data_IF_911942731260
#
_entry.id   IF_911942731260
#
_cell.length_a   1.000
_cell.length_b   1.000
_cell.length_c   1.000
_cell.angle_alpha   90.00
_cell.angle_beta   90.00
_cell.angle_gamma   90.00
#
_symmetry.space_group_name_H-M   'P 1'
#
loop_
_entity.id
_entity.type
_entity.pdbx_description
1 polymer ?
#
# COMPACT_ATOMS: atom_id res chain seq x y z
N UNK A 1 23.36 -33.16 -55.45
CA UNK A 1 22.43 -33.62 -54.34
C UNK A 1 23.16 -33.02 -53.14
N UNK A 2 23.08 -31.70 -52.88
CA UNK A 2 23.44 -31.30 -51.70
C UNK A 2 23.11 -29.62 -51.68
N UNK A 3 22.33 -29.22 -52.45
CA UNK A 3 21.58 -27.82 -52.41
C UNK A 3 19.90 -27.66 -52.34
N UNK A 4 19.62 -28.36 -51.37
CA UNK A 4 17.85 -28.67 -50.99
C UNK A 4 17.94 -28.41 -49.81
N UNK A 5 18.81 -28.53 -48.75
CA UNK A 5 18.78 -28.17 -47.59
C UNK A 5 18.71 -27.04 -46.61
N UNK A 6 18.73 -25.74 -47.77
CA UNK A 6 17.93 -24.24 -46.94
C UNK A 6 16.43 -24.58 -47.29
N UNK A 7 15.77 -25.56 -46.53
CA UNK A 7 14.02 -25.44 -46.25
C UNK A 7 14.34 -24.09 -45.25
N UNK A 8 14.04 -22.96 -45.94
CA UNK A 8 13.84 -21.90 -45.16
C UNK A 8 12.74 -22.34 -43.77
N UNK A 9 13.50 -22.04 -42.37
CA UNK A 9 13.32 -21.20 -41.18
C UNK A 9 12.38 -21.19 -41.68
N UNK A 10 11.21 -20.83 -41.58
CA UNK A 10 9.78 -20.05 -41.94
C UNK A 10 10.23 -19.01 -40.66
N UNK A 11 10.58 -18.15 -40.33
CA UNK A 11 11.08 -17.74 -38.98
C UNK A 11 9.79 -16.97 -38.02
N UNK A 12 9.41 -18.14 -37.16
CA UNK A 12 8.10 -18.03 -36.67
C UNK A 12 7.52 -16.89 -36.28
N UNK A 13 6.74 -15.89 -36.92
CA UNK A 13 6.24 -14.40 -37.04
C UNK A 13 5.43 -14.52 -36.02
N UNK A 14 6.26 -13.53 -35.22
CA UNK A 14 5.74 -13.67 -33.63
C UNK A 14 4.25 -12.45 -33.51
N UNK A 15 3.77 -12.55 -33.25
CA UNK A 15 2.46 -11.46 -33.61
C UNK A 15 2.66 -10.63 -32.04
N UNK A 16 2.70 -9.12 -32.41
CA UNK A 16 2.56 -7.88 -31.53
C UNK A 16 1.17 -7.36 -31.30
N UNK A 17 0.88 -7.75 -30.09
CA UNK A 17 -1.11 -6.92 -29.79
C UNK A 17 -0.07 -5.71 -28.52
N UNK A 18 -0.94 -4.56 -28.77
CA UNK A 18 -0.40 -3.48 -27.73
C UNK A 18 -1.93 -3.55 -26.66
N UNK A 19 -1.70 -4.24 -25.45
CA UNK A 19 -3.16 -4.42 -24.85
C UNK A 19 -2.80 -2.75 -23.97
N UNK A 20 -3.68 -1.98 -24.27
CA UNK A 20 -4.05 -0.49 -23.68
C UNK A 20 -3.75 0.38 -24.47
N UNK A 21 -3.72 1.71 -24.20
CA UNK A 21 -3.59 2.00 -22.77
C UNK A 21 -5.29 2.02 -21.58
N UNK A 22 -6.25 1.66 -22.51
CA UNK A 22 -7.41 1.41 -21.62
C UNK A 22 -7.85 0.47 -21.82
N UNK A 23 -7.60 -0.45 -21.43
CA UNK A 23 -8.49 -1.82 -20.89
C UNK A 23 -8.48 -2.05 -19.66
N UNK A 24 -10.13 -2.75 -19.59
CA UNK A 24 -10.50 -3.13 -18.16
C UNK A 24 -9.35 -3.98 -17.14
N UNK A 25 -9.14 -4.58 -17.50
CA UNK A 25 -7.66 -5.76 -16.56
C UNK A 25 -6.78 -4.64 -16.34
N UNK A 26 -6.20 -3.21 -16.78
CA UNK A 26 -5.54 -2.22 -16.72
C UNK A 26 -6.26 -1.59 -15.89
N UNK A 27 -6.30 -1.84 -14.46
CA UNK A 27 -6.78 -0.46 -13.39
C UNK A 27 -6.07 0.42 -13.53
N UNK A 28 -6.41 1.45 -14.00
CA UNK A 28 -5.34 2.65 -14.60
C UNK A 28 -5.04 2.84 -15.83
N UNK A 29 -3.80 2.85 -16.10
CA UNK A 29 -3.51 3.13 -17.49
C UNK A 29 -2.07 2.58 -17.56
N UNK A 30 -2.14 1.51 -18.56
CA UNK A 30 -0.99 0.67 -18.67
C UNK A 30 -0.78 0.59 -20.28
N UNK A 31 0.17 0.03 -20.75
CA UNK A 31 0.66 -0.41 -22.01
C UNK A 31 1.28 -1.22 -21.96
N UNK A 32 1.17 -2.46 -21.95
CA UNK A 32 1.68 -3.64 -22.34
C UNK A 32 2.19 -3.83 -23.90
N UNK A 33 3.23 -4.19 -24.59
CA UNK A 33 3.03 -4.57 -25.58
C UNK A 33 3.82 -5.89 -25.43
N UNK A 34 2.75 -7.22 -25.94
CA UNK A 34 2.92 -8.44 -26.07
C UNK A 34 3.44 -8.72 -27.23
N UNK A 35 4.72 -9.45 -26.93
CA UNK A 35 4.75 -10.37 -28.23
C UNK A 35 4.35 -11.84 -28.20
N UNK A 36 3.52 -12.29 -28.77
CA UNK A 36 2.87 -13.72 -28.85
C UNK A 36 3.83 -14.56 -29.93
N UNK A 37 3.58 -15.96 -29.60
CA UNK A 37 3.57 -16.94 -30.32
C UNK A 37 2.25 -18.05 -30.46
N UNK A 38 1.09 -17.40 -30.89
CA UNK A 38 -0.08 -18.12 -31.08
C UNK A 38 -1.09 -17.31 -29.58
N UNK A 39 -1.09 -18.36 -28.78
CA UNK A 39 -1.52 -17.78 -27.80
C UNK A 39 -0.63 -17.54 -26.68
N UNK A 40 0.50 -18.37 -26.64
CA UNK A 40 1.66 -18.39 -25.31
C UNK A 40 2.24 -16.87 -25.93
N UNK A 41 2.79 -16.48 -24.37
CA UNK A 41 3.43 -15.03 -23.95
C UNK A 41 4.62 -15.15 -24.38
N UNK A 42 5.72 -14.58 -25.25
CA UNK A 42 7.15 -14.87 -25.29
C UNK A 42 7.85 -13.75 -24.32
N UNK A 43 7.43 -12.80 -25.11
CA UNK A 43 7.76 -11.21 -23.98
C UNK A 43 6.98 -10.43 -23.84
N UNK A 44 7.06 -9.56 -22.51
CA UNK A 44 6.04 -8.53 -22.09
C UNK A 44 6.95 -6.96 -21.89
N UNK A 45 6.70 -6.30 -22.78
CA UNK A 45 7.30 -4.49 -22.81
C UNK A 45 6.22 -3.84 -21.45
N UNK A 46 6.32 -3.42 -20.78
CA UNK A 46 5.52 -2.16 -19.99
C UNK A 46 6.02 -0.80 -19.88
N UNK A 47 5.30 -0.39 -20.95
CA UNK A 47 5.88 1.18 -21.19
C UNK A 47 4.57 1.71 -19.64
N UNK A 48 5.27 2.08 -19.20
CA UNK A 48 5.01 2.75 -17.71
C UNK A 48 5.24 4.55 -18.42
N UNK A 49 4.45 5.28 -17.48
CA UNK A 49 5.27 6.54 -17.35
C UNK A 49 3.84 7.69 -17.97
N UNK A 50 2.65 6.83 -18.03
CA UNK A 50 1.05 7.81 -18.27
C UNK A 50 0.74 8.44 -17.00
N UNK A 51 1.24 8.12 -16.13
CA UNK A 51 0.68 8.37 -15.15
C UNK A 51 1.92 9.47 -14.15
N UNK A 52 2.74 9.76 -14.80
CA UNK A 52 3.63 10.54 -14.13
C UNK A 52 3.62 12.17 -13.78
N UNK A 53 3.88 12.41 -13.09
CA UNK A 53 3.21 13.75 -12.24
C UNK A 53 4.43 14.74 -11.54
N UNK A 54 5.39 14.23 -11.63
CA UNK A 54 6.47 14.91 -11.22
C UNK A 54 6.60 15.12 -9.72
N UNK A 55 6.55 13.97 -8.97
CA UNK A 55 5.71 13.79 -7.76
C UNK A 55 6.85 14.46 -6.59
N UNK A 56 8.06 13.90 -7.05
CA UNK A 56 9.62 13.87 -6.26
C UNK A 56 9.61 15.15 -6.66
N UNK A 57 9.85 15.93 -7.40
CA UNK A 57 10.32 16.98 -8.23
C UNK A 57 9.69 18.24 -7.29
N UNK A 58 7.53 17.97 -7.15
CA UNK A 58 7.08 19.03 -6.43
C UNK A 58 7.00 19.16 -5.37
N UNK A 59 7.57 17.75 -4.85
CA UNK A 59 8.17 17.82 -2.93
C UNK A 59 9.48 18.76 -2.30
N UNK A 60 10.58 18.61 -3.44
CA UNK A 60 11.53 19.57 -3.55
C UNK A 60 11.03 20.74 -3.17
N UNK A 61 9.91 21.36 -4.04
CA UNK A 61 10.11 22.87 -3.53
C UNK A 61 8.93 23.05 -2.20
N UNK A 62 8.27 22.19 -1.62
CA UNK A 62 7.59 22.33 -0.81
C UNK A 62 7.90 21.96 0.72
N UNK A 63 7.30 22.65 1.61
CA UNK A 63 7.70 22.41 3.36
C UNK A 63 7.23 21.07 3.46
N UNK A 64 7.50 20.63 4.43
CA UNK A 64 7.23 19.07 5.18
C UNK A 64 5.86 19.08 5.09
N UNK A 65 5.40 19.97 5.60
CA UNK A 65 3.77 19.77 5.93
C UNK A 65 2.93 19.68 4.70
N UNK A 66 3.44 20.19 3.79
CA UNK A 66 2.61 20.52 2.22
C UNK A 66 2.96 19.50 1.53
N UNK A 67 4.12 18.69 1.80
CA UNK A 67 4.60 17.31 0.71
C UNK A 67 3.74 16.29 1.16
N UNK A 68 2.96 15.89 2.76
CA UNK A 68 2.18 14.97 3.24
C UNK A 68 1.26 14.48 2.51
N UNK A 69 0.35 15.44 1.58
CA UNK A 69 -0.81 15.04 0.20
C UNK A 69 -0.45 14.91 -0.74
N UNK A 70 1.08 14.55 -0.89
CA UNK A 70 1.76 13.92 -2.18
C UNK A 70 1.65 12.40 -1.92
N UNK A 71 1.79 11.89 -0.39
CA UNK A 71 1.97 10.97 -0.15
C UNK A 71 0.73 9.82 -0.51
N UNK A 72 -0.62 10.84 0.12
CA UNK A 72 -1.84 10.34 0.15
C UNK A 72 -2.81 9.65 -1.52
N UNK A 73 -1.63 10.58 -2.22
CA UNK A 73 -2.29 10.49 -3.86
C UNK A 73 -1.34 9.02 -5.07
N UNK A 74 -0.02 8.84 -3.87
CA UNK A 74 0.87 7.71 -4.56
C UNK A 74 -0.20 6.33 -5.06
N UNK A 75 -0.48 5.98 -3.23
CA UNK A 75 -1.52 4.71 -3.52
C UNK A 75 -2.59 5.09 -3.06
N UNK A 76 -3.38 5.64 -3.87
CA UNK A 76 -4.81 6.47 -3.33
C UNK A 76 -6.04 5.00 -2.78
N UNK A 77 -5.29 3.80 -2.97
CA UNK A 77 -6.16 3.04 -2.15
C UNK A 77 -5.74 2.43 -0.36
N UNK A 78 -4.92 3.04 0.07
CA UNK A 78 -4.12 2.76 1.19
C UNK A 78 -3.53 4.04 1.82
N UNK A 79 -3.85 5.27 1.44
CA UNK A 79 -3.17 6.84 1.64
C UNK A 79 -2.37 7.07 3.23
N UNK A 80 -3.07 6.48 3.98
CA UNK A 80 -2.29 6.70 5.46
C UNK A 80 -1.45 5.83 5.96
N UNK A 81 -1.18 4.39 4.85
CA UNK A 81 -0.35 3.79 4.98
C UNK A 81 1.39 4.53 4.53
N UNK A 82 0.81 5.19 3.70
CA UNK A 82 1.89 6.18 2.94
C UNK A 82 2.24 7.80 3.14
N UNK A 83 1.26 8.02 4.09
CA UNK A 83 1.73 9.19 4.81
C UNK A 83 2.32 8.95 6.04
N UNK A 84 1.97 7.13 6.30
CA UNK A 84 2.77 7.34 7.78
C UNK A 84 4.25 6.90 7.53
N UNK A 85 4.44 6.00 6.20
CA UNK A 85 5.95 6.17 5.87
C UNK A 85 6.82 7.41 5.73
N UNK A 86 6.29 8.45 5.49
CA UNK A 86 6.79 10.01 5.55
C UNK A 86 7.10 10.40 6.46
N UNK A 87 6.04 10.41 6.99
CA UNK A 87 5.95 10.58 8.57
C UNK A 87 6.96 10.75 9.53
N UNK A 88 7.45 8.79 9.52
CA UNK A 88 8.54 7.98 10.15
C UNK A 88 9.49 8.54 10.25
N UNK A 89 9.90 8.82 8.56
CA UNK A 89 10.83 9.35 8.03
C UNK A 89 11.79 11.16 8.52
N UNK A 90 10.61 11.71 8.64
CA UNK A 90 10.54 12.72 9.23
C UNK A 90 10.91 12.91 10.65
N UNK A 91 10.18 12.11 11.07
CA UNK A 91 10.57 12.07 12.93
C UNK A 91 11.73 11.59 13.09
N UNK A 92 12.09 10.03 12.40
CA UNK A 92 13.49 9.37 12.29
C UNK A 92 14.18 10.94 12.43
N UNK A 93 14.37 11.88 11.64
CA UNK A 93 15.50 12.43 11.02
C UNK A 93 15.68 13.49 12.31
N UNK A 94 14.46 14.11 12.71
CA UNK A 94 13.66 14.77 14.13
C UNK A 94 14.70 14.58 15.53
N UNK A 95 14.52 13.08 15.24
CA UNK A 95 14.86 12.55 16.49
C UNK A 95 13.49 12.40 17.69
N UNK A 96 12.59 12.54 17.19
CA UNK A 96 10.99 12.66 18.40
C UNK A 96 10.50 11.35 18.09
N UNK A 97 9.85 10.56 19.27
CA UNK A 97 8.93 9.63 19.78
C UNK A 97 7.78 10.49 20.13
N UNK A 98 6.62 9.79 19.10
CA UNK A 98 5.56 9.95 18.91
C UNK A 98 4.81 9.48 20.14
N UNK A 99 3.65 10.06 20.62
CA UNK A 99 2.96 9.54 22.46
C UNK A 99 2.38 8.36 21.74
N UNK A 100 2.06 7.76 22.78
CA UNK A 100 1.54 5.73 22.30
C UNK A 100 0.10 6.08 22.21
N UNK A 101 -1.00 7.27 22.64
CA UNK A 101 -2.21 7.06 21.63
C UNK A 101 -2.01 7.43 20.11
N UNK A 102 -1.02 8.53 20.19
CA UNK A 102 -1.22 8.54 18.47
C UNK A 102 0.07 7.12 17.69
N UNK A 103 0.46 6.82 18.30
CA UNK A 103 1.01 5.49 17.64
C UNK A 103 -0.58 4.69 17.79
N UNK A 104 -1.06 4.27 18.27
CA UNK A 104 -2.23 3.35 18.81
C UNK A 104 -3.31 3.53 17.22
N UNK A 105 -3.53 4.78 17.62
CA UNK A 105 -4.48 5.46 16.36
C UNK A 105 -4.16 5.40 14.97
N UNK A 106 -2.65 5.66 14.60
CA UNK A 106 -1.78 5.34 13.46
C UNK A 106 -2.01 3.70 12.80
N UNK A 107 -1.50 3.06 13.76
CA UNK A 107 -1.52 1.64 13.49
C UNK A 107 -3.50 1.30 13.69
N UNK A 108 -3.89 1.72 13.91
CA UNK A 108 -5.56 1.27 14.05
C UNK A 108 -5.68 1.56 12.50
N UNK A 109 -5.71 3.20 12.00
CA UNK A 109 -5.98 3.05 10.83
C UNK A 109 -4.90 2.61 9.85
N UNK A 110 -3.98 1.98 9.86
CA UNK A 110 -2.60 1.87 9.20
C UNK A 110 -3.66 0.39 8.59
N UNK A 111 -4.16 -0.64 9.44
CA UNK A 111 -4.76 -1.89 9.37
C UNK A 111 -5.99 -1.48 8.75
N UNK A 112 -7.13 -0.75 8.54
CA UNK A 112 -8.27 -0.47 8.01
C UNK A 112 -7.71 0.28 6.89
N UNK A 113 -6.41 0.89 6.47
CA UNK A 113 -5.70 0.88 5.17
C UNK A 113 -5.56 -0.02 4.61
N UNK A 114 -5.16 -1.35 5.31
CA UNK A 114 -4.23 -2.79 5.08
C UNK A 114 -6.11 -3.82 4.07
N UNK A 115 -6.72 -3.35 5.22
CA UNK A 115 -8.20 -4.23 4.48
C UNK A 115 -8.83 -3.43 3.43
N UNK A 116 -8.59 -1.80 3.20
CA UNK A 116 -8.87 -1.17 2.16
C UNK A 116 -8.34 -1.66 0.70
N UNK A 117 -7.28 -1.81 0.82
CA UNK A 117 -6.19 -2.26 -0.23
C UNK A 117 -6.44 -3.39 -0.78
N UNK A 118 -6.34 -4.99 0.48
CA UNK A 118 -6.72 -6.18 -0.06
C UNK A 118 -8.59 -6.52 -0.71
N UNK A 119 -9.12 -5.23 -0.17
CA UNK A 119 -10.65 -5.51 -0.49
C UNK A 119 -10.78 -5.29 -1.80
N UNK A 120 -10.13 -3.86 -2.44
CA UNK A 120 -9.82 -3.47 -3.78
C UNK A 120 -9.85 -4.86 -4.58
N UNK A 121 -8.18 -5.21 -3.77
CA UNK A 121 -7.37 -6.21 -5.12
C UNK A 121 -7.79 -7.59 -5.31
N UNK A 122 -8.66 -8.18 -4.08
CA UNK A 122 -9.11 -9.51 -3.85
C UNK A 122 -10.44 -9.23 -5.25
N UNK A 123 -11.26 -8.47 -4.59
CA UNK A 123 -12.14 -8.06 -5.41
C UNK A 123 -11.99 -7.72 -7.31
N UNK A 124 -11.48 -6.81 -7.67
CA UNK A 124 -10.97 -6.59 -8.67
C UNK A 124 -9.78 -7.53 -9.46
N UNK A 125 -9.39 -8.90 -8.85
CA UNK A 125 -8.85 -9.49 -9.31
C UNK A 125 -9.71 -10.70 -9.58
N UNK A 126 -10.86 -10.67 -8.76
CA UNK A 126 -11.92 -12.02 -9.05
C UNK A 126 -12.41 -11.53 -10.36
N UNK A 127 -12.98 -9.75 -10.63
CA UNK A 127 -13.48 -9.44 -11.27
C UNK A 127 -12.42 -9.88 -12.51
N UNK A 128 -11.47 -9.21 -13.00
CA UNK A 128 -10.54 -9.65 -14.18
C UNK A 128 -10.45 -11.00 -14.08
N UNK A 129 -10.71 -12.28 -13.48
CA UNK A 129 -10.92 -13.56 -14.04
C UNK A 129 -12.34 -13.61 -14.11
N UNK A 130 -13.45 -12.87 -13.87
CA UNK A 130 -14.67 -13.37 -14.62
C UNK A 130 -15.99 -13.19 -13.64
N UNK A 131 -15.67 -12.63 -12.55
CA UNK A 131 -16.23 -12.83 -10.87
C UNK A 131 -16.71 -11.38 -11.11
N UNK A 132 -18.15 -11.09 -11.26
CA UNK A 132 -18.53 -10.11 -10.86
C UNK A 132 -19.38 -9.39 -9.78
N UNK A 133 -19.65 -10.74 -8.71
CA UNK A 133 -20.55 -10.76 -7.75
C UNK A 133 -19.55 -10.15 -5.94
N UNK A 134 -18.27 -10.50 -6.12
CA UNK A 134 -17.45 -10.65 -5.14
C UNK A 134 -16.87 -8.69 -5.33
N UNK A 135 -17.07 -7.80 -6.00
CA UNK A 135 -16.70 -6.24 -6.11
C UNK A 135 -18.07 -5.67 -5.21
N UNK A 136 -19.07 -6.23 -5.68
CA UNK A 136 -20.18 -5.62 -5.16
C UNK A 136 -20.05 -5.84 -3.67
N UNK A 137 -19.89 -6.85 -3.18
CA UNK A 137 -19.73 -7.03 -1.31
C UNK A 137 -19.32 -6.55 -0.50
N UNK A 138 -17.52 -6.55 -1.56
CA UNK A 138 -16.13 -6.01 -0.86
C UNK A 138 -16.21 -4.21 -1.06
N UNK A 139 -17.04 -3.64 -2.03
CA UNK A 139 -16.97 -2.32 -2.07
C UNK A 139 -18.11 -1.79 -0.82
N UNK A 140 -19.07 -2.55 -0.64
CA UNK A 140 -20.18 -1.78 0.47
C UNK A 140 -19.50 -1.77 1.67
N UNK A 141 -18.12 -2.75 2.14
CA UNK A 141 -18.16 -2.92 3.19
C UNK A 141 -16.51 -2.12 3.11
N UNK A 142 -16.53 -1.46 2.18
CA UNK A 142 -14.94 -0.47 1.60
C UNK A 142 -15.34 1.05 1.96
N UNK A 143 -17.05 0.91 1.80
CA UNK A 143 -18.07 1.90 1.77
C UNK A 143 -17.91 2.45 3.66
N UNK A 144 -18.28 1.51 4.39
CA UNK A 144 -18.35 1.65 6.17
C UNK A 144 -16.75 2.06 6.27
N UNK A 145 -16.11 2.13 5.89
CA UNK A 145 -14.34 1.92 5.72
C UNK A 145 -14.18 3.41 5.61
N UNK A 146 -14.40 3.76 4.72
CA UNK A 146 -14.51 5.34 3.88
C UNK A 146 -15.25 5.92 4.62
N UNK A 147 -16.55 6.04 5.38
CA UNK A 147 -17.14 6.34 6.21
C UNK A 147 -16.14 7.02 7.58
N UNK A 148 -15.86 5.87 8.23
CA UNK A 148 -14.50 5.78 9.26
C UNK A 148 -13.68 6.91 8.82
N UNK A 149 -13.23 6.77 7.77
CA UNK A 149 -12.17 8.32 7.27
C UNK A 149 -12.65 9.66 7.06
N UNK A 150 -13.60 9.56 6.82
CA UNK A 150 -14.42 10.77 6.62
C UNK A 150 -14.86 11.55 8.28
N UNK A 151 -15.22 10.63 9.08
CA UNK A 151 -15.55 11.07 10.44
C UNK A 151 -14.12 11.53 11.44
N UNK A 152 -12.84 11.13 10.39
CA UNK A 152 -11.66 11.35 11.59
C UNK A 152 -11.08 12.69 10.69
N UNK A 153 -11.26 12.82 9.35
CA UNK A 153 -10.42 13.47 8.26
C UNK A 153 -11.55 15.03 7.82
N UNK A 154 -12.33 14.43 8.03
CA UNK A 154 -13.37 15.12 7.09
C UNK A 154 -13.55 14.71 5.30
N UNK A 155 -12.49 13.86 4.91
CA UNK A 155 -12.53 13.32 3.56
C UNK A 155 -12.46 11.48 3.70
N UNK A 156 -12.74 11.20 2.33
CA UNK A 156 -13.57 9.70 2.11
C UNK A 156 -12.02 9.01 1.65
N UNK A 157 -11.25 9.52 0.77
CA UNK A 157 -9.83 9.05 0.88
C UNK A 157 -8.47 9.67 1.11
N UNK A 158 -8.36 10.87 0.28
CA UNK A 158 -6.97 11.56 0.72
C UNK A 158 -7.26 12.48 2.08
N UNK A 159 -6.45 11.98 3.64
CA UNK A 159 -6.97 12.02 5.08
C UNK A 159 -6.73 13.27 5.21
N UNK A 160 -4.86 12.96 4.40
CA UNK A 160 -4.15 13.95 5.18
C UNK A 160 -3.64 14.38 7.05
N UNK A 161 -4.30 13.10 7.89
CA UNK A 161 -4.32 12.75 9.10
C UNK A 161 -3.14 12.76 9.51
N UNK A 162 -2.41 11.72 8.95
CA UNK A 162 -1.16 11.88 10.13
C UNK A 162 0.00 12.90 9.25
N UNK A 163 0.54 13.43 10.28
CA UNK A 163 1.67 14.98 10.53
C UNK A 163 2.71 14.24 11.34
N UNK A 164 3.41 14.79 10.70
CA UNK A 164 4.89 14.98 11.45
C UNK A 164 4.75 15.03 13.29
N UNK A 165 4.93 14.47 13.89
CA UNK A 165 4.87 14.45 15.07
C UNK A 165 3.55 13.61 15.80
N UNK A 166 2.84 12.56 15.07
CA UNK A 166 1.26 12.60 15.78
C UNK A 166 0.68 12.13 14.73
N UNK A 167 -0.77 12.77 15.05
CA UNK A 167 -1.87 12.78 14.17
C UNK A 167 -2.87 14.33 14.28
N UNK A 168 -3.23 14.40 13.30
CA UNK A 168 -3.89 16.18 13.50
C UNK A 168 -5.44 16.06 14.22
N UNK A 169 -5.60 15.41 14.34
CA UNK A 169 -6.96 15.32 14.94
C UNK A 169 -7.39 14.14 15.90
N UNK A 170 -7.37 14.08 17.50
CA UNK A 170 -7.82 12.85 18.42
C UNK A 170 -9.72 12.55 17.71
N UNK A 171 -9.79 10.94 17.98
CA UNK A 171 -10.36 10.49 17.40
C UNK A 171 -11.89 10.83 18.57
N UNK A 172 -13.29 10.64 17.97
CA UNK A 172 -14.05 10.64 18.78
C UNK A 172 -14.61 9.71 19.51
N UNK A 173 -15.05 9.32 20.65
CA UNK A 173 -15.28 8.27 21.23
C UNK A 173 -16.43 7.18 20.73
N UNK A 174 -17.62 7.92 20.22
CA UNK A 174 -18.39 6.99 19.34
C UNK A 174 -18.02 6.33 18.24
N UNK A 175 -16.47 7.19 17.73
CA UNK A 175 -16.02 6.56 16.53
C UNK A 175 -15.30 4.71 16.78
N UNK A 176 -14.64 5.21 17.63
CA UNK A 176 -14.07 3.94 18.59
C UNK A 176 -14.99 2.68 18.86
N UNK A 177 -16.50 3.09 19.10
CA UNK A 177 -17.59 2.09 19.17
C UNK A 177 -17.95 1.41 18.15
N UNK A 178 -17.95 2.38 16.66
CA UNK A 178 -18.44 2.36 15.33
C UNK A 178 -17.71 1.08 14.86
N UNK A 179 -16.55 1.15 15.22
CA UNK A 179 -15.44 0.51 14.55
C UNK A 179 -15.08 -1.00 14.94
N UNK A 180 -15.26 -0.56 16.29
CA UNK A 180 -15.62 -2.22 17.69
C UNK A 180 -16.71 -2.94 16.77
N UNK A 181 -17.80 -2.29 16.51
CA UNK A 181 -19.17 -3.15 16.45
C UNK A 181 -19.23 -3.44 14.52
N UNK A 182 -18.14 -3.16 14.14
CA UNK A 182 -17.68 -3.10 12.34
C UNK A 182 -16.94 -4.52 12.37
N UNK A 183 -15.92 -5.02 13.11
CA UNK A 183 -14.94 -5.72 12.95
C UNK A 183 -15.65 -7.73 13.18
N UNK A 184 -17.02 -7.50 14.07
CA UNK A 184 -17.58 -9.11 13.96
C UNK A 184 -18.22 -9.28 12.93
N UNK A 185 -19.07 -8.02 12.56
CA UNK A 185 -19.88 -8.60 11.07
C UNK A 185 -18.82 -8.52 9.49
N UNK A 186 -17.89 -7.55 9.96
CA UNK A 186 -16.61 -8.12 8.49
C UNK A 186 -16.02 -9.53 8.69
N UNK A 187 -16.09 -9.81 9.14
CA UNK A 187 -15.00 -11.59 9.28
C UNK A 187 -16.62 -12.53 8.61
N UNK A 188 -17.70 -12.31 8.63
CA UNK A 188 -18.81 -13.19 8.43
C UNK A 188 -18.74 -12.51 6.66
N UNK A 189 -18.56 -11.65 6.20
CA UNK A 189 -18.08 -10.78 4.85
C UNK A 189 -16.87 -11.32 4.23
N UNK A 190 -16.19 -11.91 5.12
CA UNK A 190 -14.74 -12.62 4.73
C UNK A 190 -15.08 -14.19 4.64
N UNK A 191 -15.72 -14.48 5.34
CA UNK A 191 -15.85 -15.75 5.53
C UNK A 191 -17.01 -16.35 4.04
N UNK A 192 -18.05 -15.41 3.75
CA UNK A 192 -18.64 -15.80 2.45
C UNK A 192 -18.11 -14.82 1.28
N UNK A 193 -17.01 -14.43 1.21
CA UNK A 193 -15.68 -14.41 0.27
C UNK A 193 -15.13 -15.73 -0.45
N UNK A 194 -14.73 -15.90 0.87
CA UNK A 194 -14.12 -17.36 0.90
C UNK A 194 -14.78 -18.69 0.30
N UNK A 195 -15.43 -18.78 0.55
CA UNK A 195 -17.26 -19.25 0.55
C UNK A 195 -17.02 -19.49 -1.16
N UNK A 196 -17.50 -18.32 -1.92
CA UNK A 196 -17.20 -18.01 -3.41
C UNK A 196 -15.92 -18.39 -3.88
N UNK A 197 -14.76 -17.91 -3.82
CA UNK A 197 -13.99 -17.93 -4.00
C UNK A 197 -12.74 -19.01 -4.31
N UNK A 198 -12.67 -19.34 -2.68
CA UNK A 198 -11.35 -20.56 -2.57
C UNK A 198 -11.58 -21.57 -3.10
N UNK A 199 -12.72 -22.83 -2.82
CA UNK A 199 -13.40 -23.81 -3.20
C UNK A 199 -13.68 -23.70 -5.03
N UNK A 200 -13.85 -22.75 -5.38
CA UNK A 200 -14.94 -22.67 -6.99
C UNK A 200 -13.25 -23.45 -7.94
N UNK A 201 -13.84 -24.30 -8.66
CA UNK A 201 -12.97 -24.83 -9.33
C UNK A 201 -12.34 -23.80 -10.64
N UNK A 202 -12.81 -22.96 -11.10
CA UNK A 202 -12.52 -21.76 -12.11
C UNK A 202 -11.39 -20.98 -11.63
N UNK A 203 -11.56 -20.60 -10.39
CA UNK A 203 -10.93 -19.86 -9.84
C UNK A 203 -9.51 -20.28 -9.42
N UNK A 204 -9.51 -21.69 -8.99
CA UNK A 204 -8.10 -22.61 -8.82
C UNK A 204 -7.67 -22.86 -10.35
N UNK A 205 -8.49 -23.22 -11.18
CA UNK A 205 -8.07 -23.05 -12.47
C UNK A 205 -7.29 -22.40 -13.50
N UNK A 206 -7.25 -20.94 -12.90
CA UNK A 206 -7.19 -19.39 -13.04
C UNK A 206 -6.00 -18.82 -12.40
N UNK A 207 -5.83 -19.60 -11.54
CA UNK A 207 -4.35 -19.04 -10.80
C UNK A 207 -3.76 -19.71 -10.00
N UNK A 208 -3.84 -21.42 -9.71
CA UNK A 208 -2.99 -22.17 -9.10
C UNK A 208 -1.91 -22.73 -10.67
N UNK A 209 -1.03 -22.69 -10.52
CA UNK A 209 0.04 -23.19 -11.15
C UNK A 209 0.74 -21.45 -11.88
N UNK A 210 -0.09 -20.35 -12.23
CA UNK A 210 0.55 -19.12 -13.00
C UNK A 210 0.97 -18.03 -11.89
N UNK A 211 1.98 -17.98 -12.65
CA UNK A 211 2.63 -16.31 -12.47
C UNK A 211 3.80 -17.16 -11.32
N UNK A 212 4.18 -18.30 -11.15
CA UNK A 212 4.86 -19.17 -10.12
C UNK A 212 6.80 -18.18 -9.94
N UNK A 213 7.02 -17.95 -8.51
CA UNK A 213 8.03 -17.37 -8.06
C UNK A 213 8.65 -18.44 -7.03
N UNK A 214 9.85 -18.13 -7.55
CA UNK A 214 10.88 -19.02 -6.66
C UNK A 214 11.34 -17.96 -5.24
N UNK A 215 11.54 -18.50 -4.55
CA UNK A 215 12.09 -17.54 -3.24
C UNK A 215 13.33 -16.59 -3.30
N UNK A 216 14.11 -17.51 -4.23
CA UNK A 216 15.56 -16.93 -4.68
C UNK A 216 15.27 -15.81 -5.92
N UNK A 217 14.69 -15.99 -6.53
CA UNK A 217 14.21 -14.97 -7.65
C UNK A 217 13.26 -13.88 -7.17
N UNK A 218 12.57 -14.12 -6.32
CA UNK A 218 11.83 -12.80 -5.15
C UNK A 218 12.41 -12.02 -4.50
N UNK A 219 13.84 -12.45 -4.25
CA UNK A 219 14.53 -11.68 -3.70
C UNK A 219 15.89 -10.60 -4.29
N UNK A 220 16.28 -11.23 -5.87
CA UNK A 220 17.01 -10.87 -6.83
C UNK A 220 16.64 -9.91 -7.81
N UNK A 221 14.97 -10.41 -7.67
CA UNK A 221 14.19 -9.11 -8.39
C UNK A 221 13.80 -7.89 -7.48
N UNK A 222 14.03 -7.93 -6.25
CA UNK A 222 13.64 -7.24 -5.69
C UNK A 222 12.24 -6.69 -4.92
N UNK A 223 11.46 -8.08 -4.91
CA UNK A 223 9.86 -8.21 -4.39
C UNK A 223 9.69 -7.69 -2.84
N UNK A 224 8.85 -7.78 -2.31
CA UNK A 224 8.80 -7.58 -1.38
C UNK A 224 7.19 -7.60 -0.79
N UNK A 225 6.80 -8.05 0.28
CA UNK A 225 5.00 -7.81 0.77
C UNK A 225 4.86 -9.36 0.37
N UNK A 226 3.07 -9.65 0.21
CA UNK A 226 2.71 -10.86 -0.27
C UNK A 226 3.59 -11.92 -1.28
N UNK A 227 4.24 -10.87 -2.33
CA UNK A 227 4.91 -11.80 -3.49
C UNK A 227 6.33 -12.35 -2.59
N UNK A 228 6.69 -12.21 -1.98
CA UNK A 228 8.09 -12.66 -0.83
C UNK A 228 7.05 -13.55 0.20
N UNK A 229 6.02 -13.53 0.66
CA UNK A 229 5.07 -14.20 1.20
C UNK A 229 4.69 -15.46 0.52
N UNK A 230 4.21 -15.17 -0.15
CA UNK A 230 3.81 -16.16 -1.46
C UNK A 230 4.80 -17.48 -1.67
N UNK A 231 5.95 -17.14 -1.76
CA UNK A 231 7.08 -17.71 -2.31
C UNK A 231 7.75 -18.30 -1.16
N UNK A 232 6.95 -18.68 -0.03
CA UNK A 232 7.75 -19.18 1.16
C UNK A 232 8.16 -18.64 2.59
N UNK A 233 8.45 -17.24 2.38
CA UNK A 233 9.57 -16.41 3.20
C UNK A 233 8.79 -16.04 4.33
N UNK A 234 8.66 -16.21 5.45
CA UNK A 234 8.47 -15.16 6.79
C UNK A 234 9.23 -13.86 6.73
N UNK A 235 8.85 -12.93 5.94
CA UNK A 235 9.20 -11.71 5.80
C UNK A 235 7.88 -10.97 6.35
N UNK A 236 7.91 -9.92 7.07
CA UNK A 236 7.11 -8.56 7.43
C UNK A 236 7.78 -7.81 8.24
N UNK A 237 8.15 -6.52 7.70
CA UNK A 237 8.53 -5.51 8.45
C UNK A 237 8.05 -5.11 10.02
N UNK A 238 6.71 -5.36 10.28
CA UNK A 238 5.71 -5.23 11.39
C UNK A 238 6.69 -6.40 12.51
N UNK A 239 7.07 -7.48 11.96
CA UNK A 239 7.39 -8.18 12.96
C UNK A 239 9.00 -8.38 12.86
N UNK A 240 10.06 -7.93 11.98
CA UNK A 240 11.09 -8.19 11.57
C UNK A 240 11.81 -6.63 11.67
N UNK A 241 11.20 -5.48 11.81
CA UNK A 241 11.88 -4.15 12.10
C UNK A 241 10.32 -3.19 12.54
N UNK A 242 9.92 -3.47 13.75
CA UNK A 242 9.22 -3.28 14.57
C UNK A 242 8.78 -1.88 14.16
N UNK A 243 7.94 -0.96 14.31
CA UNK A 243 7.65 0.56 14.54
C UNK A 243 6.47 0.62 14.93
N UNK A 244 6.51 1.75 15.79
CA UNK A 244 5.54 2.22 16.48
C UNK A 244 5.17 1.13 17.82
N UNK A 245 4.20 0.57 17.71
CA UNK A 245 3.57 -0.11 18.60
C UNK A 245 3.32 -1.46 18.31
N UNK A 246 3.75 -2.11 16.66
CA UNK A 246 3.54 -3.29 16.68
C UNK A 246 3.89 -4.92 17.53
N UNK A 247 4.87 -3.96 17.46
CA UNK A 247 6.00 -4.76 18.82
C UNK A 247 5.15 -5.73 20.20
N UNK A 248 3.72 -4.77 20.40
CA UNK A 248 2.92 -5.21 21.67
C UNK A 248 1.64 -5.72 21.18
N UNK A 249 1.92 -6.43 19.55
CA UNK A 249 0.19 -7.00 19.16
C UNK A 249 0.64 -8.22 18.85
N UNK A 250 -0.27 -8.92 19.10
CA UNK A 250 -0.23 -10.54 18.76
C UNK A 250 -1.03 -11.04 17.31
N UNK A 251 -0.69 -11.16 16.16
CA UNK A 251 -0.65 -11.16 14.75
C UNK A 251 0.11 -12.52 14.61
N UNK A 252 -0.38 -13.35 13.41
CA UNK A 252 0.68 -14.42 12.61
C UNK A 252 0.89 -13.88 11.59
N UNK A 253 1.48 -14.43 10.70
CA UNK A 253 2.47 -14.15 9.86
C UNK A 253 1.88 -14.94 8.11
N UNK A 254 0.85 -14.98 7.12
CA UNK A 254 0.46 -16.10 6.26
C UNK A 254 1.71 -16.39 5.34
N UNK A 255 1.75 -17.54 5.14
CA UNK A 255 2.88 -17.77 4.38
C UNK A 255 2.43 -19.08 3.29
N UNK A 256 2.77 -18.53 2.04
CA UNK A 256 2.38 -19.71 0.79
C UNK A 256 3.57 -20.28 1.23
N UNK A 257 3.18 -21.83 -0.21
CA UNK A 257 4.01 -22.85 -0.35
C UNK A 257 4.68 -22.78 -1.54
N UNK A 258 3.62 -22.42 -2.90
CA UNK A 258 4.49 -22.51 -4.44
C UNK A 258 4.73 -21.69 -4.72
N UNK A 259 3.82 -20.21 -4.69
CA UNK A 259 4.44 -19.28 -4.85
C UNK A 259 3.62 -18.29 -6.16
N UNK A 260 2.37 -18.84 -6.27
CA UNK A 260 1.35 -19.00 -7.02
C UNK A 260 0.66 -17.91 -6.68
N UNK A 261 -0.35 -17.41 -7.94
CA UNK A 261 -1.50 -15.92 -7.82
C UNK A 261 -2.26 -16.75 -6.42
N UNK A 262 -2.72 -18.00 -6.23
CA UNK A 262 -3.86 -17.94 -5.71
C UNK A 262 -3.20 -18.32 -4.26
N UNK A 263 -1.78 -18.78 -4.00
CA UNK A 263 -0.82 -18.55 -2.76
C UNK A 263 -1.28 -17.40 -2.38
N UNK A 264 -1.01 -16.19 -3.36
CA UNK A 264 -0.91 -14.73 -2.72
C UNK A 264 -2.96 -14.33 -2.64
N UNK A 265 -3.65 -14.77 -2.96
CA UNK A 265 -5.25 -14.67 -2.78
C UNK A 265 -4.96 -15.24 -1.43
N UNK A 266 -4.87 -16.39 -1.08
CA UNK A 266 -5.21 -16.98 0.07
C UNK A 266 -4.58 -16.08 1.39
N UNK A 267 -3.28 -15.59 1.07
CA UNK A 267 -2.72 -15.15 2.06
C UNK A 267 -3.22 -13.16 2.32
N UNK A 268 -3.62 -12.46 1.26
CA UNK A 268 -4.54 -11.46 1.52
C UNK A 268 -6.14 -12.00 1.93
N UNK A 269 -6.56 -13.03 1.75
CA UNK A 269 -7.52 -13.30 2.61
C UNK A 269 -7.31 -13.59 4.55
N UNK A 270 -6.20 -14.64 4.58
CA UNK A 270 -5.85 -14.24 6.06
C UNK A 270 -5.05 -12.85 6.39
N UNK A 271 -4.25 -11.91 5.46
CA UNK A 271 -4.15 -10.68 6.14
C UNK A 271 -5.35 -9.97 6.46
N UNK A 272 -6.40 -9.82 5.82
CA UNK A 272 -7.62 -9.15 6.76
C UNK A 272 -8.13 -10.01 7.67
N UNK A 273 -7.94 -11.04 8.17
CA UNK A 273 -8.06 -11.77 9.83
C UNK A 273 -7.56 -11.46 10.74
N UNK A 274 -6.32 -11.02 10.19
CA UNK A 274 -5.14 -11.00 11.08
C UNK A 274 -5.27 -8.94 11.12
N UNK A 275 -5.31 -8.85 10.39
CA UNK A 275 -5.92 -6.88 10.50
C UNK A 275 -6.90 -6.86 11.51
N UNK A 276 -7.83 -7.26 11.33
CA UNK A 276 -9.32 -7.19 12.67
C UNK A 276 -8.59 -8.19 13.99
N UNK A 277 -8.06 -8.75 13.79
CA UNK A 277 -7.63 -8.83 15.46
C UNK A 277 -6.68 -8.00 16.09
N UNK A 278 -6.10 -7.49 14.95
CA UNK A 278 -5.02 -6.35 15.41
C UNK A 278 -5.70 -5.18 15.67
N UNK A 279 -6.72 -4.45 14.34
CA UNK A 279 -7.87 -3.63 15.33
C UNK A 279 -8.70 -3.94 16.61
N UNK A 280 -9.19 -5.13 16.69
CA UNK A 280 -9.55 -5.33 18.21
C UNK A 280 -8.87 -4.81 19.26
N UNK A 281 -7.44 -5.46 19.32
CA UNK A 281 -6.37 -5.50 20.59
C UNK A 281 -5.86 -3.60 20.16
N UNK A 282 -6.03 -3.02 19.31
CA UNK A 282 -5.53 -1.54 19.42
C UNK A 282 -6.84 -1.21 20.15
N UNK A 283 -8.15 -1.59 20.01
CA UNK A 283 -9.33 -0.67 20.64
C UNK A 283 -8.83 -1.35 22.29
N UNK A 284 -8.66 -2.17 22.57
CA UNK A 284 -8.82 -2.61 23.71
C UNK A 284 -7.71 -1.71 24.19
N UNK A 285 -6.70 -1.51 23.97
CA UNK A 285 -5.24 -0.90 24.62
C UNK A 285 -5.77 0.67 24.22
N UNK A 286 -6.62 1.46 23.45
CA UNK A 286 -6.67 2.29 23.37
C UNK A 286 -8.10 2.59 24.52
N UNK A 287 -9.28 2.11 25.07
CA UNK A 287 -10.04 1.93 26.16
C UNK A 287 -8.76 1.86 27.29
N UNK A 288 -8.04 1.18 27.68
CA UNK A 288 -7.22 1.08 28.57
C UNK A 288 -6.55 2.49 28.92
N UNK A 289 -6.53 2.83 30.55
CA UNK A 289 -5.35 4.11 31.18
C UNK A 289 -4.41 4.46 29.72
N UNK A 290 -3.82 3.12 30.06
CA UNK A 290 -2.40 4.02 29.40
C UNK A 290 -2.51 4.21 27.99
N UNK A 291 -3.67 4.38 27.13
CA UNK A 291 -3.82 4.64 25.72
C UNK A 291 -4.51 6.04 25.70
N UNK A 292 -4.75 6.60 27.03
CA UNK A 292 -5.60 7.83 27.48
C UNK A 292 -4.45 9.03 27.74
N UNK A 293 -3.83 9.80 26.10
CA UNK A 293 -2.30 10.56 26.25
C UNK A 293 -3.12 11.39 25.67
N UNK A 294 -1.74 12.07 24.89
CA UNK A 294 -1.94 13.34 24.03
C UNK A 294 -1.85 12.34 22.86
N UNK A 295 -1.88 12.99 21.72
CA UNK A 295 -2.10 12.27 20.46
C UNK A 295 -0.94 13.11 19.48
N UNK A 296 -0.72 14.08 19.91
CA UNK A 296 0.77 14.77 19.19
C UNK A 296 1.63 15.07 20.34
N UNK A 297 2.90 15.08 19.86
CA UNK A 297 4.54 15.47 20.70
C UNK A 297 3.66 17.06 21.60
N UNK A 298 3.96 17.38 22.37
CA UNK A 298 3.88 18.51 23.39
C UNK A 298 4.79 19.53 23.05
N UNK A 299 5.46 19.33 21.85
CA UNK A 299 6.13 20.41 21.01
C UNK A 299 5.96 21.36 20.37
N UNK A 300 5.43 22.49 20.50
CA UNK A 300 4.57 23.52 19.69
C UNK A 300 6.01 24.01 18.85
N UNK A 301 7.39 23.66 18.74
CA UNK A 301 7.80 24.20 17.66
C UNK A 301 7.91 22.97 16.38
N UNK A 302 6.92 21.62 16.57
CA UNK A 302 6.56 21.02 15.35
C UNK A 302 5.42 20.41 15.46
N UNK A 303 4.51 20.65 16.11
CA UNK A 303 3.27 20.46 16.25
C UNK A 303 2.48 21.33 16.49
N UNK A 304 1.19 21.93 15.63
CA UNK A 304 0.57 23.55 15.76
C UNK A 304 -0.26 22.72 17.10
N UNK A 305 -0.06 24.10 18.07
CA UNK A 305 -0.52 24.34 19.56
C UNK A 305 -1.91 24.43 19.05
N UNK A 306 -3.06 23.64 20.02
CA UNK A 306 -4.36 23.60 20.14
C UNK A 306 -4.82 25.08 20.28
N UNK A 307 -5.74 25.13 19.21
CA UNK A 307 -7.16 25.91 19.09
C UNK A 307 -7.58 27.03 20.13
N UNK A 308 -7.56 26.15 21.48
CA UNK A 308 -7.88 27.25 23.00
C UNK A 308 -6.75 27.61 22.92
N UNK A 309 -5.44 27.26 23.07
CA UNK A 309 -4.46 27.96 23.28
C UNK A 309 -3.74 29.12 23.08
N UNK A 310 -3.96 28.69 21.51
CA UNK A 310 -3.30 29.50 20.69
C UNK A 310 -4.39 31.00 20.69
N UNK A 311 -5.05 30.86 21.04
CA UNK A 311 -6.29 32.12 21.48
C UNK A 311 -6.18 33.26 22.42
N UNK A 312 -5.26 32.76 23.30
CA UNK A 312 -4.81 32.65 24.65
C UNK A 312 -3.35 33.09 25.25
N UNK A 313 -2.52 32.30 24.17
CA UNK A 313 -1.19 32.59 25.20
C UNK A 313 -0.20 32.78 23.29
N UNK A 314 0.27 34.56 23.78
CA UNK A 314 1.23 35.02 22.67
C UNK A 314 2.16 34.03 22.18
N UNK A 315 2.75 33.16 22.85
CA UNK A 315 4.19 31.71 22.19
C UNK A 315 3.23 31.15 21.42
N UNK A 316 1.67 30.23 21.86
CA UNK A 316 1.65 29.62 20.78
C UNK A 316 0.90 30.36 19.40
N UNK A 317 0.48 31.45 19.47
CA UNK A 317 -0.04 31.85 18.45
C UNK A 317 1.64 32.37 17.76
N UNK A 318 2.73 32.79 18.16
CA UNK A 318 3.84 32.96 17.22
C UNK A 318 4.35 31.49 16.62
N UNK A 319 4.17 30.41 17.62
CA UNK A 319 4.24 28.64 16.91
C UNK A 319 3.14 28.58 16.32
N UNK A 320 2.31 28.60 16.23
CA UNK A 320 1.33 28.56 14.94
C UNK A 320 1.72 29.30 13.67
N UNK A 321 2.00 30.50 13.63
CA UNK A 321 2.10 31.76 12.85
C UNK A 321 3.44 31.15 11.86
N UNK A 322 4.56 31.12 13.06
CA UNK A 322 5.69 29.97 11.90
C UNK A 322 5.53 29.21 11.49
N UNK A 323 4.54 27.91 12.05
CA UNK A 323 4.87 26.58 11.48
C UNK A 323 3.90 26.79 10.03
N UNK A 324 2.53 27.41 9.69
CA UNK A 324 1.80 27.54 9.23
C UNK A 324 2.36 28.78 7.57
N UNK A 325 3.55 29.55 8.17
CA UNK A 325 4.17 30.21 6.81
C UNK A 325 5.46 29.74 6.44
N UNK A 326 6.71 29.27 7.49
CA UNK A 326 8.12 28.59 7.32
C UNK A 326 7.59 27.60 7.29
N UNK A 327 7.27 26.61 8.40
CA UNK A 327 7.16 25.56 8.65
C UNK A 327 8.46 24.78 9.32
N UNK A 328 7.91 23.51 9.48
CA UNK A 328 9.28 23.40 10.72
C UNK A 328 10.96 22.76 9.76
N UNK A 329 11.72 23.07 10.87
CA UNK A 329 13.26 22.90 10.20
C UNK A 329 13.26 21.71 10.79
N UNK A 330 13.95 20.68 9.79
CA UNK A 330 14.66 19.06 10.09
C UNK A 330 16.20 19.56 10.05
N UNK A 331 17.12 18.93 10.68
CA UNK A 331 18.31 18.68 10.88
C UNK A 331 18.94 18.10 9.85
N UNK A 332 20.60 18.50 8.94
CA UNK A 332 20.60 18.24 8.22
C UNK A 332 20.74 16.45 8.47
N UNK A 333 20.56 15.79 7.28
CA UNK A 333 20.75 14.22 7.41
C UNK A 333 20.29 13.34 6.28
N UNK A 334 21.02 12.27 6.41
CA UNK A 334 19.77 11.33 5.26
C UNK A 334 19.21 10.17 6.43
N UNK A 335 17.87 9.60 5.68
CA UNK A 335 17.14 8.45 6.51
C UNK A 335 16.43 7.83 5.58
N UNK A 336 16.65 6.65 5.38
CA UNK A 336 15.78 5.65 4.67
C UNK A 336 14.69 4.56 5.97
N UNK A 337 13.26 5.21 5.65
CA UNK A 337 12.19 4.71 6.49
C UNK A 337 11.12 3.90 5.61
N UNK A 338 11.21 2.46 6.18
CA UNK A 338 10.14 1.49 5.41
C UNK A 338 9.08 1.47 6.66
N UNK A 339 7.80 1.23 5.76
CA UNK A 339 6.98 0.83 5.91
C UNK A 339 6.23 -0.53 4.92
N UNK A 340 5.95 -1.53 6.16
CA UNK A 340 4.95 -2.79 5.65
C UNK A 340 3.30 -2.04 5.19
N UNK A 341 3.37 -1.73 3.41
CA UNK A 341 2.37 -1.29 3.00
C UNK A 341 1.69 -2.35 2.84
N UNK A 342 0.34 -2.31 2.22
CA UNK A 342 -0.37 -3.55 2.15
C UNK A 342 -0.05 -4.01 1.11
N UNK A 343 0.60 -3.70 0.33
CA UNK A 343 1.20 -3.72 -1.81
C UNK A 343 2.52 -4.56 -1.02
N UNK A 344 3.39 -4.47 -0.28
CA UNK A 344 4.86 -4.77 0.28
C UNK A 344 5.52 -3.51 0.89
N UNK A 345 6.47 -3.35 0.90
CA UNK A 345 7.67 -2.87 1.60
C UNK A 345 7.66 -1.26 0.64
N UNK A 346 7.05 -0.37 1.41
CA UNK A 346 6.68 0.95 1.06
C UNK A 346 8.12 2.21 1.44
N UNK A 347 9.31 2.67 1.27
CA UNK A 347 10.27 3.09 1.54
C UNK A 347 10.19 4.17 0.95
N UNK A 348 10.55 5.68 1.89
CA UNK A 348 10.90 6.88 1.78
C UNK A 348 12.64 7.11 2.16
N UNK A 349 13.38 7.63 1.17
CA UNK A 349 14.66 7.80 1.51
C UNK A 349 14.44 9.35 1.31
N UNK A 350 14.71 10.02 2.42
CA UNK A 350 14.72 11.47 2.83
C UNK A 350 15.92 12.33 2.86
N UNK A 351 16.24 13.10 2.38
CA UNK A 351 17.49 14.33 2.35
C UNK A 351 17.35 15.15 2.80
N UNK A 352 17.48 15.80 4.36
CA UNK A 352 17.23 17.12 4.53
C UNK A 352 18.73 17.77 4.76
N UNK A 353 18.83 19.13 4.24
CA UNK A 353 19.67 20.12 4.27
C UNK A 353 19.87 21.12 5.51
N UNK A 354 18.74 20.91 6.52
CA UNK A 354 18.74 21.45 7.47
C UNK A 354 17.42 22.95 7.52
N UNK A 355 16.94 22.69 6.05
CA UNK A 355 15.92 23.61 5.93
C UNK A 355 14.97 23.12 6.05
N UNK A 356 13.55 23.88 5.99
CA UNK A 356 12.29 23.66 6.04
C UNK A 356 11.83 22.72 5.16
N UNK A 357 12.21 22.40 3.94
CA UNK A 357 11.90 21.62 2.54
C UNK A 357 12.95 20.62 2.68
N UNK A 358 12.24 19.28 2.14
CA UNK A 358 13.29 18.23 2.30
C UNK A 358 13.97 18.71 0.51
N UNK A 359 15.48 18.54 1.17
CA UNK A 359 15.90 18.54 0.01
C UNK A 359 16.06 17.61 -1.64
N UNK A 360 16.22 16.44 -0.88
CA UNK A 360 15.64 14.83 -1.72
C UNK A 360 14.88 14.48 -0.82
N UNK A 361 13.18 13.95 -2.02
CA UNK A 361 12.76 12.47 -1.18
C UNK A 361 12.46 11.78 -2.28
N UNK A 362 12.95 10.55 -2.54
CA UNK A 362 12.81 9.41 -3.49
C UNK A 362 11.87 8.33 -2.59
N UNK A 363 11.31 7.88 -3.34
CA UNK A 363 10.12 7.24 -2.92
C UNK A 363 10.30 5.73 -3.49
N UNK A 364 10.04 4.31 -2.76
CA UNK A 364 11.17 3.29 -3.21
C UNK A 364 9.24 2.53 -3.15
N UNK A 365 8.57 2.26 -4.50
CA UNK A 365 7.24 2.12 -4.36
C UNK A 365 7.37 0.16 -4.75
N UNK A 366 6.57 -0.35 -4.27
CA UNK A 366 6.43 -1.84 -4.36
C UNK A 366 6.19 -2.53 -5.59
N UNK A 367 5.25 -1.76 -6.07
CA UNK A 367 4.36 -2.08 -7.32
C UNK A 367 5.62 -2.18 -8.74
N UNK A 368 6.77 -0.98 -8.59
CA UNK A 368 7.20 -0.35 -9.45
C UNK A 368 8.39 -1.54 -9.32
N UNK A 369 8.77 -2.39 -8.86
CA UNK A 369 9.51 -3.12 -8.72
C UNK A 369 8.96 -4.75 -8.90
N UNK A 370 7.48 -5.15 -8.57
CA UNK A 370 6.86 -5.71 -9.37
C UNK A 370 6.77 -6.41 -10.89
N UNK A 371 6.38 -4.53 -10.92
CA UNK A 371 6.19 -4.49 -12.30
C UNK A 371 7.70 -4.25 -13.05
N UNK A 372 8.94 -4.41 -12.60
CA UNK A 372 9.89 -4.72 -13.78
C UNK A 372 9.88 -6.07 -13.81
N UNK A 373 9.33 -7.08 -13.01
CA UNK A 373 9.87 -8.51 -13.32
C UNK A 373 8.56 -9.05 -14.05
N UNK A 374 7.25 -8.69 -15.06
CA UNK A 374 5.82 -8.42 -15.73
C UNK A 374 6.95 -9.41 -16.59
N UNK A 375 7.63 -9.35 -17.44
CA UNK A 375 7.91 -9.97 -18.35
C UNK A 375 8.55 -11.26 -18.05
N UNK A 376 9.64 -11.49 -17.04
CA UNK A 376 9.60 -12.92 -16.24
C UNK A 376 8.88 -13.64 -16.02
N UNK A 377 7.43 -13.18 -15.31
CA UNK A 377 6.57 -14.08 -14.55
C UNK A 377 5.24 -14.49 -15.81
N UNK A 378 5.28 -13.44 -16.40
CA UNK A 378 4.72 -13.62 -18.18
C UNK A 378 4.40 -14.66 -19.28
N UNK A 379 6.11 -15.03 -18.95
CA UNK A 379 6.77 -15.77 -20.40
C UNK A 379 6.30 -17.29 -19.91
N UNK A 380 5.62 -17.61 -21.32
CA UNK A 380 5.35 -19.66 -21.04
C UNK A 380 4.14 -19.28 -20.85
N UNK A 381 3.39 -18.26 -20.04
CA UNK A 381 1.80 -17.73 -19.73
C UNK A 381 0.88 -17.65 -21.23
N UNK A 382 -0.13 -18.26 -21.01
CA UNK A 382 -1.44 -17.75 -21.89
C UNK A 382 -1.93 -16.14 -22.09
N UNK A 383 -2.35 -15.25 -22.70
CA UNK A 383 -2.84 -14.15 -22.82
C UNK A 383 -3.52 -13.90 -21.95
N UNK A 384 -4.37 -14.93 -21.67
CA UNK A 384 -5.94 -14.54 -20.31
C UNK A 384 -5.18 -14.80 -18.82
N UNK A 385 -3.81 -15.40 -18.71
CA UNK A 385 -3.22 -15.38 -17.59
C UNK A 385 -2.27 -14.33 -17.11
N UNK A 386 -2.30 -13.14 -18.13
CA UNK A 386 -1.59 -12.04 -17.83
C UNK A 386 -2.40 -11.19 -17.12
N UNK A 387 -4.08 -11.16 -16.89
CA UNK A 387 -4.99 -10.13 -16.42
C UNK A 387 -4.86 -11.00 -14.71
N UNK A 388 -4.53 -12.29 -15.04
CA UNK A 388 -4.50 -12.71 -13.49
C UNK A 388 -3.43 -12.78 -12.63
N UNK A 389 -2.57 -12.32 -13.54
CA UNK A 389 -0.96 -12.27 -12.87
C UNK A 389 -0.60 -10.59 -12.49
N UNK A 390 -1.76 -9.60 -13.43
CA UNK A 390 -2.00 -8.24 -13.16
C UNK A 390 -2.39 -7.79 -11.99
N UNK A 391 -3.83 -8.84 -11.82
CA UNK A 391 -4.72 -8.42 -10.44
C UNK A 391 -3.89 -9.09 -9.56
N UNK A 392 -2.95 -10.42 -9.48
CA UNK A 392 -2.15 -11.10 -8.15
C UNK A 392 -0.91 -10.25 -8.12
N UNK A 393 -0.30 -9.06 -8.84
CA UNK A 393 0.38 -7.95 -8.23
C UNK A 393 0.02 -6.96 -7.12
N UNK A 394 -1.39 -6.77 -7.40
CA UNK A 394 -1.86 -5.04 -6.46
C UNK A 394 -1.23 -3.96 -6.99
N UNK A 395 -1.47 -3.34 -8.34
CA UNK A 395 -0.46 -2.60 -9.40
C UNK A 395 -1.51 -1.52 -8.92
N UNK A 396 -1.15 -0.32 -8.19
CA UNK A 396 -1.83 0.90 -8.38
C UNK A 396 -0.56 1.54 -9.18
N UNK A 397 -0.72 2.58 -10.23
CA UNK A 397 0.00 3.37 -10.93
C UNK A 397 0.29 4.55 -10.50
N UNK A 398 -0.36 5.33 -9.81
CA UNK A 398 0.10 5.99 -9.08
C UNK A 398 1.40 6.27 -8.02
N UNK A 399 1.55 5.00 -7.81
CA UNK A 399 3.23 4.89 -6.87
C UNK A 399 3.98 4.27 -7.60
N UNK A 400 3.16 3.77 -9.18
CA UNK A 400 4.54 3.20 -10.08
C UNK A 400 5.18 4.14 -10.68
N UNK A 401 4.55 5.63 -11.24
CA UNK A 401 5.08 6.79 -12.01
C UNK A 401 5.51 7.53 -11.55
N UNK A 402 5.48 7.70 -10.18
CA UNK A 402 6.18 8.83 -9.12
C UNK A 402 6.68 10.46 -9.73
#
# INVERSE_FOLDING_TARGET
MSEVLNAEQTGMRNFTINFGPQHPAAHGVLRLVLELDGEVVERVDPHIGLLHRGTEKLIEQKTYLQAIPYFDRLDYVAPMNQEHAFCLAAEKLLGIQVPRRGQLIRVLYCEIGRILSHLLNVTTQAMDVGALTPPLWGFEEREKLMVFYERASGSRMHAAFFRVGGVHQDLPPALINDIDAWCDPFLKVVDDLETLLTDNRIFKQRNVDIGVVTLEQAWEWGFSGVMVRGSGAAWDLRKSQPYECYDEMDFDIPIGKNGDCYDRYCIRMEEMRQSVRIMKQCIEKLRAPEGQGPVVVDDNKIAPPRRSEMKRSMEALIHHFKLYTEGVHVPAGEVYAAVEAPKGEFGVFLVADGTNKPYKCKIRAPGFAHLQAMDFICRGHLLADVSAILGSLDIVFGEVDR
#
